data_IF_540264981996
#
_entry.id   IF_540264981996
#
_cell.length_a   1.000
_cell.length_b   1.000
_cell.length_c   1.000
_cell.angle_alpha   90.00
_cell.angle_beta   90.00
_cell.angle_gamma   90.00
#
_symmetry.space_group_name_H-M   'P 1'
#
loop_
_entity.id
_entity.type
_entity.pdbx_description
1 polymer ?
#
# COMPACT_ATOMS: atom_id res chain seq x y z
N UNK A 1 -31.01 -0.60 4.59
CA UNK A 1 -29.94 -0.66 4.08
C UNK A 1 -28.92 -1.06 5.35
N UNK A 2 -28.22 -2.58 4.35
CA UNK A 2 -27.39 -3.03 5.24
C UNK A 2 -26.11 -2.26 5.18
N UNK A 3 -25.55 -1.65 6.36
CA UNK A 3 -24.33 -1.77 6.90
C UNK A 3 -23.08 -1.62 6.10
N UNK A 4 -22.48 -0.59 5.58
CA UNK A 4 -21.16 -1.29 4.54
C UNK A 4 -20.62 -2.25 5.37
N UNK A 5 -20.52 -3.35 5.15
CA UNK A 5 -19.24 -4.25 6.09
C UNK A 5 -18.05 -3.56 5.50
N UNK A 6 -17.41 -3.11 6.51
CA UNK A 6 -15.49 -2.13 6.22
C UNK A 6 -14.86 -2.97 5.79
N UNK A 7 -14.68 -3.16 4.37
CA UNK A 7 -13.79 -4.39 4.04
C UNK A 7 -13.00 -3.46 3.95
N UNK A 8 -12.10 -4.23 4.81
CA UNK A 8 -10.28 -4.49 5.06
C UNK A 8 -9.79 -5.53 3.46
N UNK A 9 -8.82 -4.96 2.82
CA UNK A 9 -8.04 -5.99 2.29
C UNK A 9 -7.96 -7.43 2.19
N UNK A 10 -7.99 -8.29 2.12
CA UNK A 10 -7.80 -9.55 2.19
C UNK A 10 -6.53 -9.63 2.20
N UNK A 11 -6.12 -11.11 2.92
CA UNK A 11 -4.77 -11.66 3.13
C UNK A 11 -4.58 -12.13 1.39
N UNK A 12 -3.78 -12.76 0.66
CA UNK A 12 -3.50 -13.36 -0.23
C UNK A 12 -2.23 -13.66 0.13
N UNK A 13 -1.68 -15.10 0.19
CA UNK A 13 -0.40 -15.83 -0.01
C UNK A 13 0.06 -16.84 -1.24
N UNK A 14 1.09 -16.52 -1.87
CA UNK A 14 1.58 -16.80 -3.07
C UNK A 14 3.01 -17.92 -2.62
N UNK A 15 3.85 -18.77 -3.37
CA UNK A 15 4.64 -18.97 -3.18
C UNK A 15 5.64 -18.29 -2.79
N UNK A 16 5.78 -17.10 -2.83
CA UNK A 16 7.15 -16.09 -2.09
C UNK A 16 6.57 -15.04 -0.88
N UNK A 17 5.33 -14.80 -1.64
CA UNK A 17 5.04 -13.13 -0.86
C UNK A 17 3.67 -13.27 -0.35
N UNK A 18 3.68 -12.51 0.59
CA UNK A 18 2.02 -12.29 0.95
C UNK A 18 1.61 -11.04 0.75
N UNK A 19 0.35 -11.17 0.42
CA UNK A 19 -0.42 -9.33 -0.11
C UNK A 19 -1.27 -9.57 1.47
N UNK A 20 -1.21 -8.38 2.07
CA UNK A 20 -1.93 -7.99 2.85
C UNK A 20 -2.24 -6.39 3.05
N UNK A 21 -3.01 -5.92 4.14
CA UNK A 21 -3.86 -4.61 4.10
C UNK A 21 -2.01 -3.88 4.85
N UNK A 22 -1.95 -2.71 4.06
CA UNK A 22 -1.25 -2.10 4.80
C UNK A 22 -1.11 -1.25 6.44
N UNK A 23 -0.02 -1.29 6.91
CA UNK A 23 -0.23 -1.02 8.69
C UNK A 23 0.69 -0.05 8.51
N UNK A 24 0.23 0.82 9.76
CA UNK A 24 0.90 1.91 9.71
C UNK A 24 2.75 2.18 9.86
N UNK A 25 2.94 1.51 10.57
CA UNK A 25 4.78 0.84 10.11
C UNK A 25 5.15 0.69 8.72
N UNK A 26 4.39 0.54 7.52
CA UNK A 26 4.68 0.44 6.29
C UNK A 26 4.82 1.95 5.47
N UNK A 27 4.90 2.79 6.61
CA UNK A 27 4.55 4.04 6.36
C UNK A 27 5.96 4.56 5.62
N UNK A 28 7.01 4.20 6.57
CA UNK A 28 8.37 4.76 6.74
C UNK A 28 9.11 3.81 5.10
N UNK A 29 9.12 2.45 5.03
CA UNK A 29 9.52 1.73 3.74
C UNK A 29 8.63 2.33 2.44
N UNK A 30 7.34 2.59 2.48
CA UNK A 30 6.95 3.15 1.46
C UNK A 30 7.04 4.59 0.74
N UNK A 31 7.62 5.72 2.08
CA UNK A 31 8.08 6.78 2.08
C UNK A 31 9.46 7.01 1.20
N UNK A 32 10.47 5.78 1.28
CA UNK A 32 12.09 5.64 1.27
C UNK A 32 11.63 4.93 -0.07
N UNK A 33 10.82 4.42 -0.26
CA UNK A 33 10.25 3.76 -2.15
C UNK A 33 9.72 4.14 -2.97
N UNK A 34 9.39 5.63 -2.22
CA UNK A 34 8.68 6.39 -3.22
C UNK A 34 9.46 7.94 -3.90
N UNK A 35 10.23 8.42 -2.43
CA UNK A 35 11.53 9.09 -2.79
C UNK A 35 12.33 9.14 -3.77
N UNK A 36 12.68 7.62 -4.18
CA UNK A 36 13.74 7.06 -5.20
C UNK A 36 13.11 7.18 -6.77
N UNK A 37 14.56 8.19 -7.25
CA UNK A 37 14.44 8.31 -8.88
C UNK A 37 14.31 7.17 -9.58
N UNK A 38 14.60 5.61 -9.27
CA UNK A 38 14.56 4.76 -10.03
C UNK A 38 13.08 4.23 -9.90
N UNK A 39 12.08 3.98 -8.61
CA UNK A 39 10.68 4.27 -8.61
C UNK A 39 10.11 4.82 -9.47
N UNK A 40 10.37 6.13 -9.50
CA UNK A 40 8.96 7.40 -10.11
C UNK A 40 9.40 7.55 -11.34
N UNK A 41 11.01 6.71 -12.07
CA UNK A 41 11.21 7.37 -13.32
C UNK A 41 9.58 7.25 -14.47
N UNK A 42 9.29 6.26 -14.51
CA UNK A 42 7.72 5.90 -15.43
C UNK A 42 6.72 6.32 -14.91
N UNK A 43 6.45 6.73 -13.38
CA UNK A 43 5.30 7.20 -12.61
C UNK A 43 5.31 8.12 -12.37
N UNK A 44 5.58 8.96 -13.12
CA UNK A 44 5.21 10.40 -12.70
C UNK A 44 6.52 11.33 -12.80
N UNK A 45 7.86 10.78 -13.02
CA UNK A 45 9.07 11.47 -13.46
C UNK A 45 9.57 12.31 -12.06
N UNK A 46 8.82 12.47 -10.65
CA UNK A 46 9.16 13.06 -9.89
C UNK A 46 9.19 11.92 -8.49
N UNK A 47 10.08 11.98 -7.61
CA UNK A 47 10.04 11.63 -6.13
C UNK A 47 9.59 12.27 -5.24
N UNK A 48 8.32 11.20 -4.43
CA UNK A 48 7.10 11.87 -3.75
C UNK A 48 7.86 12.72 -2.56
N UNK A 49 7.74 13.66 -1.80
CA UNK A 49 7.80 14.21 -0.71
C UNK A 49 7.17 13.06 0.47
N UNK A 50 7.55 13.15 1.51
CA UNK A 50 6.79 12.03 2.87
C UNK A 50 5.36 12.84 2.81
N UNK A 51 4.57 14.10 2.63
CA UNK A 51 3.12 14.48 2.53
C UNK A 51 2.81 14.00 1.86
N UNK A 52 3.36 13.75 0.27
CA UNK A 52 2.49 13.46 -0.69
C UNK A 52 2.59 12.03 -0.66
N UNK A 53 3.46 11.11 -0.63
CA UNK A 53 3.24 9.75 0.33
C UNK A 53 2.19 9.33 1.13
N UNK A 54 2.08 10.43 2.35
CA UNK A 54 1.22 10.09 3.17
C UNK A 54 -0.26 9.93 2.49
N UNK A 55 -0.62 10.88 1.87
CA UNK A 55 -2.05 11.22 0.96
C UNK A 55 -2.50 10.17 0.36
N UNK A 56 -1.14 9.61 -0.27
CA UNK A 56 -1.39 8.11 -1.55
C UNK A 56 -1.76 7.15 -0.41
N UNK A 57 -0.72 6.79 0.50
CA UNK A 57 -0.72 5.70 1.89
C UNK A 57 -2.25 6.06 2.60
N UNK A 58 -2.87 7.36 3.00
CA UNK A 58 -4.35 6.74 3.31
C UNK A 58 -4.86 6.52 2.00
N UNK A 59 -5.10 6.68 1.21
CA UNK A 59 -6.02 6.51 0.17
C UNK A 59 -6.12 5.02 -0.01
N UNK A 60 -5.40 4.48 -0.43
CA UNK A 60 -4.94 3.13 -0.49
C UNK A 60 -5.82 2.06 1.04
N UNK A 61 -5.89 2.54 2.17
CA UNK A 61 -6.73 1.71 2.85
C UNK A 61 -7.94 2.36 3.01
N UNK A 62 -7.99 3.93 2.26
CA UNK A 62 -9.76 4.14 2.08
C UNK A 62 -10.21 3.43 0.95
N UNK A 63 -9.64 3.02 -0.17
CA UNK A 63 -10.05 2.47 -1.54
C UNK A 63 -10.82 0.83 -0.64
N UNK A 64 -10.02 0.22 -0.22
CA UNK A 64 -11.23 -1.01 0.56
C UNK A 64 -12.19 -0.66 1.11
N UNK A 65 -11.80 0.23 2.30
CA UNK A 65 -13.23 1.15 2.83
C UNK A 65 -14.60 1.11 2.30
N UNK A 66 -14.32 1.51 1.07
CA UNK A 66 -14.98 2.37 0.54
C UNK A 66 -15.62 1.90 -1.04
N UNK A 67 -15.03 0.75 -1.52
CA UNK A 67 -14.70 0.73 -2.69
C UNK A 67 -15.44 -1.08 -2.87
N UNK A 68 -14.30 -1.67 -2.16
CA UNK A 68 -14.55 -3.34 -1.52
C UNK A 68 -13.01 -3.45 -2.38
N UNK A 69 -12.44 -2.60 -3.02
CA UNK A 69 -11.37 -3.07 -3.98
C UNK A 69 -10.10 -1.76 -3.70
N UNK A 70 -8.81 -2.22 -4.03
CA UNK A 70 -7.66 -1.70 -3.38
C UNK A 70 -6.38 -1.57 -3.47
N UNK A 71 -5.46 -1.35 -2.82
CA UNK A 71 -3.85 -1.93 -3.23
C UNK A 71 -3.23 -2.30 -1.48
N UNK A 72 -2.52 -3.64 -1.90
CA UNK A 72 -1.97 -4.35 -0.72
C UNK A 72 -0.73 -3.62 -0.44
N UNK A 73 -0.10 -3.94 0.64
CA UNK A 73 1.50 -3.95 1.04
C UNK A 73 1.35 -5.56 0.71
N UNK A 74 3.11 -5.38 0.03
CA UNK A 74 3.65 -6.92 -0.57
C UNK A 74 5.19 -7.29 0.09
N UNK A 75 4.40 -8.24 0.68
CA UNK A 75 5.74 -8.40 1.94
C UNK A 75 5.99 -9.91 1.53
N UNK A 76 7.56 -10.04 1.10
CA UNK A 76 8.50 -11.28 1.18
C UNK A 76 8.69 -12.32 2.34
N UNK A 77 7.83 -13.57 2.07
CA UNK A 77 7.70 -14.22 2.99
C UNK A 77 9.24 -14.97 3.68
N UNK A 78 10.07 -14.97 2.99
CA UNK A 78 11.12 -15.10 3.45
C UNK A 78 12.24 -14.09 4.27
N UNK A 79 11.64 -13.03 4.22
CA UNK A 79 13.01 -11.72 5.27
C UNK A 79 11.54 -10.75 6.03
N UNK A 80 10.38 -11.16 5.38
CA UNK A 80 9.28 -10.20 6.51
C UNK A 80 9.26 -9.14 5.76
N UNK A 81 10.16 -8.55 5.12
CA UNK A 81 10.02 -7.41 4.50
C UNK A 81 9.42 -6.68 3.02
#
# INVERSE_FOLDING_TARGET
MASPQTIVAPVIETSRTVLRPHRLDDFDAYVAMWADPVVTRFIGGKPRTREESWMRFLRHAGLWSLLGYGFWAVEEKATGR
#
